data_IF_575475558885
#
_entry.id   IF_575475558885
#
_cell.length_a   1.000
_cell.length_b   1.000
_cell.length_c   1.000
_cell.angle_alpha   90.00
_cell.angle_beta   90.00
_cell.angle_gamma   90.00
#
_symmetry.space_group_name_H-M   'P 1'
#
loop_
_entity.id
_entity.type
_entity.pdbx_description
1 polymer ?
#
# COMPACT_ATOMS: atom_id res chain seq x y z
N UNK A 1 -15.37 55.47 18.45
CA UNK A 1 -13.79 55.60 17.63
C UNK A 1 -13.06 54.91 18.57
N UNK A 2 -12.24 54.03 18.23
CA UNK A 2 -12.07 52.63 17.54
C UNK A 2 -11.81 51.49 18.60
N UNK A 3 -12.21 50.65 18.06
CA UNK A 3 -11.78 49.35 18.45
C UNK A 3 -10.93 48.72 17.63
N UNK A 4 -9.17 48.64 18.01
CA UNK A 4 -8.68 48.06 17.00
C UNK A 4 -8.56 46.93 17.05
N UNK A 5 -8.91 45.26 16.12
CA UNK A 5 -8.92 44.53 16.18
C UNK A 5 -7.22 43.87 15.69
N UNK A 6 -6.74 43.23 16.40
CA UNK A 6 -5.80 42.77 15.96
C UNK A 6 -5.45 41.03 15.44
N UNK A 7 -5.06 41.42 14.57
CA UNK A 7 -5.75 40.23 13.77
C UNK A 7 -4.35 39.10 13.90
N UNK A 8 -4.24 37.94 14.73
CA UNK A 8 -3.33 37.21 14.84
C UNK A 8 -3.22 36.45 13.56
N UNK A 9 -2.50 36.67 12.90
CA UNK A 9 -2.27 35.84 11.18
C UNK A 9 -1.08 34.10 12.11
N UNK A 10 -1.78 33.15 12.17
CA UNK A 10 -1.34 32.11 12.94
C UNK A 10 -1.09 31.34 11.40
N UNK A 11 0.15 31.65 11.17
CA UNK A 11 0.86 31.03 10.11
C UNK A 11 1.39 29.10 10.75
N UNK A 12 0.01 28.33 10.29
CA UNK A 12 0.41 27.37 10.25
C UNK A 12 1.27 26.81 9.84
N UNK A 13 2.61 26.41 10.12
CA UNK A 13 4.01 25.78 9.90
C UNK A 13 3.15 24.45 9.17
N UNK A 14 3.18 23.91 7.99
CA UNK A 14 3.49 23.00 7.23
C UNK A 14 4.48 22.53 7.39
N UNK A 15 4.71 21.41 8.23
CA UNK A 15 6.18 20.75 8.64
C UNK A 15 5.97 19.58 7.26
N UNK A 16 6.03 20.39 6.08
CA UNK A 16 6.76 18.86 4.70
C UNK A 16 7.98 18.23 5.44
N UNK A 17 7.93 17.00 5.81
CA UNK A 17 8.82 16.46 5.88
C UNK A 17 9.04 16.13 4.57
N UNK A 18 10.53 16.93 4.18
CA UNK A 18 11.11 16.55 2.97
C UNK A 18 11.27 15.23 2.98
N UNK A 19 10.77 14.67 2.21
CA UNK A 19 11.61 13.04 1.89
C UNK A 19 13.20 13.45 1.24
N UNK A 20 13.66 12.26 1.64
CA UNK A 20 14.94 12.47 0.58
C UNK A 20 14.78 12.66 -1.05
N UNK A 21 15.49 13.74 -1.40
CA UNK A 21 15.22 13.48 -2.75
C UNK A 21 16.18 12.83 -3.60
N UNK A 22 15.36 11.64 -3.35
CA UNK A 22 16.05 10.48 -4.49
C UNK A 22 15.17 10.94 -5.91
N UNK A 23 16.62 11.74 -6.66
CA UNK A 23 16.26 12.53 -7.94
C UNK A 23 16.33 11.87 -9.21
N UNK A 24 15.06 11.05 -8.94
CA UNK A 24 14.51 9.83 -9.82
C UNK A 24 14.07 10.35 -10.73
N UNK A 25 14.65 10.66 -12.10
CA UNK A 25 14.29 11.02 -13.67
C UNK A 25 14.21 10.40 -14.81
N UNK A 26 13.36 10.96 -15.91
CA UNK A 26 13.10 9.52 -17.15
C UNK A 26 15.03 9.66 -17.63
N UNK A 27 15.89 10.05 -17.32
CA UNK A 27 17.26 9.85 -17.68
C UNK A 27 17.90 8.12 -16.61
N UNK A 28 17.81 8.33 -15.37
CA UNK A 28 17.73 7.13 -14.47
C UNK A 28 17.17 6.45 -14.65
N UNK A 29 15.44 6.47 -15.10
CA UNK A 29 14.55 5.39 -15.47
C UNK A 29 15.41 4.37 -16.98
N UNK A 30 16.14 5.66 -17.83
CA UNK A 30 16.36 4.73 -19.10
C UNK A 30 18.02 3.68 -18.22
N UNK A 31 19.01 4.62 -17.73
CA UNK A 31 19.60 3.64 -17.30
C UNK A 31 18.96 2.25 -16.23
N UNK A 32 18.55 2.71 -15.88
CA UNK A 32 17.78 1.25 -14.84
C UNK A 32 17.57 0.13 -16.06
N UNK A 33 16.81 0.93 -16.75
CA UNK A 33 16.15 -0.18 -17.72
C UNK A 33 17.43 -0.91 -18.78
N UNK A 34 17.95 -0.05 -18.89
CA UNK A 34 18.93 -0.64 -19.87
C UNK A 34 20.42 -1.69 -19.13
N UNK A 35 20.09 -1.66 -17.77
CA UNK A 35 20.61 -2.74 -16.82
C UNK A 35 19.85 -3.76 -16.81
N UNK A 36 18.52 -3.64 -17.13
CA UNK A 36 17.90 -4.36 -17.12
C UNK A 36 17.47 -5.48 -18.01
N UNK A 37 18.07 -4.82 -19.78
CA UNK A 37 18.64 -5.77 -21.03
C UNK A 37 19.98 -5.78 -20.35
N UNK A 38 20.52 -5.78 -20.04
CA UNK A 38 22.23 -6.51 -19.67
C UNK A 38 22.54 -7.49 -18.68
N UNK A 39 22.30 -8.54 -19.36
CA UNK A 39 23.13 -10.11 -18.40
C UNK A 39 24.20 -9.69 -17.31
N UNK A 40 24.92 -8.95 -17.98
CA UNK A 40 26.07 -8.75 -17.32
C UNK A 40 25.97 -8.19 -15.94
N UNK A 41 24.52 -7.43 -15.42
CA UNK A 41 24.41 -6.72 -14.37
C UNK A 41 23.38 -7.47 -13.57
N UNK A 42 22.81 -8.78 -14.18
CA UNK A 42 21.94 -9.42 -13.17
C UNK A 42 22.19 -9.84 -11.97
N UNK A 43 21.34 -10.01 -11.00
CA UNK A 43 21.78 -11.05 -9.95
C UNK A 43 21.35 -12.74 -10.12
N UNK A 44 22.17 -13.25 -10.83
CA UNK A 44 21.74 -14.46 -11.37
C UNK A 44 21.33 -15.35 -10.35
N UNK A 45 21.56 -15.49 -8.81
CA UNK A 45 21.78 -16.19 -7.70
C UNK A 45 19.86 -16.24 -8.01
N UNK A 46 19.15 -14.47 -7.46
CA UNK A 46 18.62 -14.42 -7.15
C UNK A 46 17.20 -14.84 -8.45
N UNK A 47 17.53 -14.42 -9.55
CA UNK A 47 16.90 -14.99 -10.43
C UNK A 47 16.63 -17.10 -10.47
N UNK A 48 17.61 -17.23 -10.65
CA UNK A 48 17.45 -19.33 -10.40
C UNK A 48 16.73 -19.66 -9.01
N UNK A 49 16.57 -18.75 -7.74
CA UNK A 49 15.76 -18.61 -6.33
C UNK A 49 14.05 -18.58 -7.18
N UNK A 50 13.97 -17.45 -8.07
CA UNK A 50 12.62 -16.71 -8.83
C UNK A 50 12.41 -17.95 -9.13
N UNK A 51 13.26 -18.87 -10.18
CA UNK A 51 12.43 -20.18 -10.83
C UNK A 51 12.03 -21.07 -10.11
N UNK A 52 12.18 -21.46 -8.97
CA UNK A 52 11.84 -22.29 -8.04
C UNK A 52 10.48 -22.02 -7.74
N UNK A 53 9.94 -20.61 -7.01
CA UNK A 53 9.07 -20.49 -6.55
C UNK A 53 7.71 -21.20 -7.24
N UNK A 54 6.89 -21.23 -7.08
CA UNK A 54 5.51 -21.56 -8.01
C UNK A 54 5.17 -20.67 -8.38
N UNK A 55 4.21 -20.34 -9.02
CA UNK A 55 2.92 -19.62 -9.47
C UNK A 55 1.86 -19.72 -8.54
N UNK A 56 1.98 -18.36 -8.00
CA UNK A 56 0.84 -18.52 -6.67
C UNK A 56 -0.56 -18.38 -7.38
N UNK A 57 -1.66 -19.28 -7.00
CA UNK A 57 -3.13 -19.89 -7.71
C UNK A 57 -3.75 -18.28 -7.53
N UNK A 58 -3.87 -18.07 -6.06
CA UNK A 58 -4.82 -16.82 -5.77
C UNK A 58 -4.46 -15.30 -5.71
N UNK A 59 -3.98 -15.18 -6.54
CA UNK A 59 -3.14 -13.54 -6.36
C UNK A 59 -3.48 -12.96 -7.86
N UNK A 60 -4.25 -11.92 -7.54
CA UNK A 60 -4.56 -10.97 -9.28
C UNK A 60 -3.49 -11.85 -10.65
N UNK A 61 -2.76 -11.27 -10.14
CA UNK A 61 -1.65 -12.36 -11.02
C UNK A 61 -0.40 -12.86 -10.73
N UNK A 62 -0.63 -13.50 -11.53
CA UNK A 62 0.94 -14.96 -11.16
C UNK A 62 2.06 -13.93 -11.22
N UNK A 63 2.74 -14.37 -10.28
CA UNK A 63 4.40 -13.60 -10.29
C UNK A 63 5.32 -14.49 -11.16
N UNK A 64 5.72 -13.72 -11.60
CA UNK A 64 6.96 -14.32 -12.83
C UNK A 64 8.26 -14.14 -12.45
N UNK A 65 9.15 -15.20 -12.78
CA UNK A 65 10.68 -14.72 -12.74
C UNK A 65 11.08 -14.27 -13.48
N UNK A 66 11.59 -13.09 -13.45
CA UNK A 66 12.25 -12.10 -14.49
C UNK A 66 13.53 -11.55 -14.31
N UNK A 67 14.63 -11.74 -15.03
CA UNK A 67 15.58 -10.99 -14.90
C UNK A 67 16.10 -9.47 -13.66
N UNK A 68 16.78 -9.37 -12.85
CA UNK A 68 16.69 -8.17 -11.91
C UNK A 68 17.91 -7.97 -11.91
N UNK A 69 18.95 -6.50 -12.18
CA UNK A 69 19.81 -6.08 -11.68
C UNK A 69 20.39 -5.93 -10.30
N UNK A 70 22.13 -6.13 -10.08
CA UNK A 70 22.09 -5.82 -8.77
C UNK A 70 21.14 -4.67 -8.11
N UNK A 71 20.55 -4.54 -7.06
CA UNK A 71 20.35 -3.24 -6.22
C UNK A 71 20.85 -2.40 -6.03
N UNK A 72 21.99 -2.37 -6.32
CA UNK A 72 23.45 -1.44 -5.90
C UNK A 72 23.68 -0.70 -7.04
N UNK A 73 22.77 -1.00 -8.17
CA UNK A 73 23.04 -0.30 -9.05
C UNK A 73 21.83 0.60 -9.63
N UNK A 74 21.16 0.72 -8.50
CA UNK A 74 19.87 1.62 -8.88
C UNK A 74 20.06 2.48 -7.40
N UNK A 75 20.11 1.69 -6.41
CA UNK A 75 20.14 2.47 -5.21
C UNK A 75 21.20 1.63 -3.87
N UNK A 76 22.38 1.82 -3.33
CA UNK A 76 22.87 1.02 -2.06
C UNK A 76 21.85 1.17 -0.86
N UNK A 77 20.59 1.79 -0.72
CA UNK A 77 19.88 2.04 0.67
C UNK A 77 19.15 0.82 0.67
N UNK A 78 18.62 -0.39 -0.12
CA UNK A 78 17.66 -0.85 -0.29
C UNK A 78 17.67 -2.22 1.18
N UNK A 79 16.86 -2.23 1.69
CA UNK A 79 16.75 -3.41 2.78
C UNK A 79 15.82 -4.12 2.46
N UNK A 80 14.49 -3.71 1.97
CA UNK A 80 13.79 -5.49 1.67
C UNK A 80 12.44 -4.51 1.64
N UNK A 81 11.41 -5.07 1.55
CA UNK A 81 9.91 -5.18 1.48
C UNK A 81 9.22 -5.81 2.26
N UNK A 82 7.87 -5.48 3.20
CA UNK A 82 6.61 -5.99 4.01
C UNK A 82 5.93 -5.82 3.79
N UNK A 83 5.07 -7.15 4.22
CA UNK A 83 3.29 -6.71 4.60
C UNK A 83 3.66 -6.71 6.34
N UNK A 84 1.87 -5.93 6.40
CA UNK A 84 1.06 -5.63 7.39
C UNK A 84 -0.01 -5.47 7.46
N UNK A 85 -0.29 -5.52 8.70
CA UNK A 85 -2.12 -5.74 8.90
C UNK A 85 -2.80 -6.02 10.06
N UNK A 86 -3.98 -5.80 9.54
CA UNK A 86 -4.79 -7.49 10.93
C UNK A 86 -5.71 -7.70 10.18
N UNK A 87 -5.84 -9.17 10.08
CA UNK A 87 -6.08 -10.57 8.96
C UNK A 87 -7.22 -10.75 10.05
N UNK A 88 -7.06 -10.68 11.41
CA UNK A 88 -8.34 -11.63 12.20
C UNK A 88 -9.38 -10.80 12.50
N UNK A 89 -9.74 -9.72 11.59
CA UNK A 89 -10.80 -8.52 11.56
C UNK A 89 -10.95 -7.49 12.37
N UNK A 90 -11.21 -5.97 12.65
CA UNK A 90 -11.37 -5.34 13.38
C UNK A 90 -12.93 -5.13 13.45
N UNK A 91 -13.77 -5.03 14.62
CA UNK A 91 -14.84 -4.65 15.01
C UNK A 91 -15.52 -3.32 14.20
N UNK A 92 -16.23 -3.00 13.66
CA UNK A 92 -16.98 -1.57 13.55
C UNK A 92 -18.24 -2.07 13.32
N UNK A 93 -18.49 -1.56 14.46
CA UNK A 93 -20.28 -1.79 15.00
C UNK A 93 -20.31 -3.14 14.92
N UNK A 94 -21.41 -3.93 14.19
CA UNK A 94 -21.90 -5.26 14.08
C UNK A 94 -20.83 -5.28 13.01
N UNK A 95 -19.90 -4.91 12.16
CA UNK A 95 -19.45 -5.72 10.83
C UNK A 95 -17.73 -5.91 11.12
N UNK A 96 -16.96 -6.27 10.11
CA UNK A 96 -15.57 -6.71 10.56
C UNK A 96 -15.17 -6.05 9.16
N UNK A 97 -13.88 -5.37 9.97
CA UNK A 97 -12.74 -4.84 8.75
C UNK A 97 -11.32 -5.75 8.83
N UNK A 98 -11.02 -5.99 7.48
CA UNK A 98 -9.20 -6.92 7.74
C UNK A 98 -8.67 -4.79 7.26
N UNK A 99 -7.53 -5.34 7.26
CA UNK A 99 -6.80 -4.42 6.88
C UNK A 99 -5.18 -4.34 6.23
N UNK A 100 -4.89 -4.03 5.17
CA UNK A 100 -3.35 -4.68 4.64
C UNK A 100 -2.32 -3.40 4.52
N UNK A 101 -1.48 -3.48 4.49
CA UNK A 101 -0.18 -2.41 4.49
C UNK A 101 1.25 -2.99 3.52
N UNK A 102 1.11 -2.48 2.34
CA UNK A 102 2.34 -2.24 1.78
C UNK A 102 3.43 -1.45 2.15
N UNK A 103 4.71 -1.85 2.37
CA UNK A 103 6.00 -1.40 2.92
C UNK A 103 7.09 -1.54 2.24
N UNK A 104 8.02 -0.86 2.35
CA UNK A 104 9.73 -0.97 1.33
C UNK A 104 10.70 -0.08 3.06
N UNK A 105 11.83 -0.91 2.59
CA UNK A 105 12.81 -0.09 3.81
C UNK A 105 13.74 0.37 3.10
N UNK A 106 14.74 1.43 3.41
CA UNK A 106 15.41 2.06 2.82
C UNK A 106 16.42 2.42 4.11
N UNK A 107 17.93 2.85 3.79
CA UNK A 107 18.63 2.69 4.50
C UNK A 107 19.06 2.20 5.46
N UNK A 108 20.32 2.49 6.46
CA UNK A 108 20.73 1.65 7.50
C UNK A 108 19.78 0.97 8.59
N UNK A 109 18.81 1.62 8.68
CA UNK A 109 18.06 1.81 9.97
C UNK A 109 16.93 1.23 9.61
N UNK A 110 15.91 0.11 10.56
CA UNK A 110 14.77 -0.51 10.60
C UNK A 110 13.90 0.97 10.48
N UNK A 111 14.29 1.96 11.20
CA UNK A 111 13.48 3.21 11.02
C UNK A 111 12.59 3.99 10.17
N UNK A 112 13.41 3.86 8.52
CA UNK A 112 13.39 4.25 7.37
C UNK A 112 12.22 3.22 6.38
N UNK A 113 11.32 2.67 7.73
CA UNK A 113 10.51 1.97 6.32
C UNK A 113 9.18 2.91 6.18
N UNK A 114 8.70 3.08 5.20
CA UNK A 114 7.32 3.65 4.65
C UNK A 114 6.54 2.55 4.42
N UNK A 115 5.20 3.27 4.67
CA UNK A 115 4.04 1.95 3.98
C UNK A 115 4.15 3.46 2.36
N UNK A 116 3.80 2.75 1.08
CA UNK A 116 3.41 3.38 0.13
C UNK A 116 1.69 3.10 -0.13
N UNK A 117 1.12 2.14 0.55
CA UNK A 117 -0.60 1.42 0.31
C UNK A 117 -0.94 0.64 1.25
N UNK A 118 -2.32 1.09 1.35
CA UNK A 118 -3.11 0.44 2.76
C UNK A 118 -4.34 0.22 2.60
N UNK A 119 -4.99 -0.87 2.29
CA UNK A 119 -5.88 -0.84 2.07
C UNK A 119 -7.21 -1.48 3.26
N UNK A 120 -8.41 -0.66 3.35
CA UNK A 120 -9.23 -1.22 4.45
C UNK A 120 -10.33 -2.03 3.62
N UNK A 121 -10.65 -3.26 4.22
CA UNK A 121 -11.60 -3.92 3.65
C UNK A 121 -12.76 -4.48 4.30
N UNK A 122 -13.93 -4.32 4.16
CA UNK A 122 -15.05 -4.37 5.11
C UNK A 122 -15.63 -6.02 4.22
N UNK A 123 -15.40 -7.16 5.52
CA UNK A 123 -15.58 -8.49 4.86
C UNK A 123 -16.84 -8.69 6.05
N UNK A 124 -17.32 -9.80 5.81
CA UNK A 124 -18.10 -11.34 6.30
C UNK A 124 -17.29 -12.86 6.24
N UNK A 125 -16.76 -12.36 5.41
CA UNK A 125 -15.73 -14.05 5.94
C UNK A 125 -14.32 -13.69 6.32
N UNK A 126 -14.48 -14.12 7.81
CA UNK A 126 -12.94 -14.58 8.64
C UNK A 126 -13.03 -16.02 8.79
N UNK A 127 -11.69 -16.78 8.06
CA UNK A 127 -11.59 -17.90 7.62
C UNK A 127 -10.72 -18.20 9.53
N UNK A 128 -11.24 -19.08 9.98
CA UNK A 128 -11.18 -20.08 11.23
C UNK A 128 -9.88 -20.51 11.37
N UNK A 129 -8.68 -20.24 10.66
CA UNK A 129 -7.62 -20.02 10.79
C UNK A 129 -6.75 -19.53 10.93
N UNK A 130 -7.78 -17.70 10.55
CA UNK A 130 -7.35 -16.51 10.95
C UNK A 130 -6.63 -15.55 9.63
N UNK A 131 -6.28 -16.54 8.51
CA UNK A 131 -5.61 -16.43 7.63
C UNK A 131 -5.69 -16.32 6.41
N UNK A 132 -6.53 -17.25 5.68
CA UNK A 132 -6.43 -17.97 4.24
C UNK A 132 -8.01 -16.93 3.30
N UNK A 133 -8.63 -16.28 4.52
CA UNK A 133 -9.38 -15.37 3.86
C UNK A 133 -8.81 -13.81 3.36
N UNK A 134 -7.40 -13.58 3.34
CA UNK A 134 -6.65 -12.54 2.98
C UNK A 134 -5.06 -12.96 2.80
N UNK A 135 -4.81 -12.28 1.74
CA UNK A 135 -3.43 -12.42 1.25
C UNK A 135 -2.49 -11.44 0.62
N UNK A 136 -1.45 -10.81 1.18
CA UNK A 136 -0.79 -9.81 0.58
C UNK A 136 0.67 -10.02 0.17
N UNK A 137 1.07 -9.64 -0.87
CA UNK A 137 2.52 -9.92 -1.05
C UNK A 137 2.94 -8.65 -2.10
N UNK A 138 4.32 -8.34 -1.52
CA UNK A 138 5.16 -7.39 -1.95
C UNK A 138 6.20 -7.64 -2.62
N UNK A 139 6.57 -7.10 -4.04
CA UNK A 139 7.62 -7.53 -4.72
C UNK A 139 9.30 -6.54 -4.84
N UNK A 140 9.92 -6.97 -4.48
CA UNK A 140 10.99 -6.15 -4.69
C UNK A 140 12.16 -6.63 -5.57
N UNK A 141 11.67 -6.91 -6.52
CA UNK A 141 12.32 -6.92 -8.09
C UNK A 141 12.07 -6.05 -9.09
N UNK A 142 11.02 -5.35 -8.68
CA UNK A 142 10.95 -3.41 -9.07
C UNK A 142 12.14 -2.59 -8.54
N UNK A 143 12.87 -3.08 -7.63
CA UNK A 143 13.52 -1.76 -6.89
C UNK A 143 14.76 -0.70 -8.31
N UNK A 144 14.23 0.53 -7.86
CA UNK A 144 14.11 1.14 -6.76
C UNK A 144 12.44 1.61 -6.82
N UNK A 145 11.59 0.62 -7.77
CA UNK A 145 9.83 0.70 -7.63
C UNK A 145 9.37 -0.30 -6.83
N UNK A 146 8.41 -0.25 -6.38
CA UNK A 146 7.71 -1.33 -5.76
C UNK A 146 6.51 -1.58 -6.17
N UNK A 147 6.23 -2.21 -5.78
CA UNK A 147 4.54 -3.19 -6.62
C UNK A 147 4.02 -4.33 -5.52
N UNK A 148 3.22 -4.63 -4.89
CA UNK A 148 2.35 -5.64 -4.29
C UNK A 148 0.76 -5.97 -5.55
N UNK A 149 0.43 -6.96 -4.32
CA UNK A 149 -0.76 -7.41 -4.89
C UNK A 149 -1.29 -8.19 -3.79
N UNK A 150 -2.75 -8.24 -3.74
CA UNK A 150 -3.63 -9.09 -2.91
C UNK A 150 -4.59 -9.19 -2.97
N UNK A 151 -5.42 -10.15 -2.26
CA UNK A 151 -7.05 -10.14 -1.89
C UNK A 151 -7.47 -10.09 -0.70
N UNK A 152 -8.90 -9.78 -0.40
CA UNK A 152 -9.56 -10.29 0.75
C UNK A 152 -10.77 -11.24 0.39
N UNK A 153 -11.37 -11.71 0.72
CA UNK A 153 -12.06 -12.51 0.65
C UNK A 153 -13.83 -12.18 1.32
N UNK A 154 -14.50 -11.70 0.63
CA UNK A 154 -15.80 -11.82 1.40
C UNK A 154 -16.81 -13.52 0.91
N UNK A 155 -18.16 -13.68 1.42
CA UNK A 155 -19.06 -14.61 0.89
C UNK A 155 -19.52 -15.01 -0.60
N UNK A 156 -19.51 -13.26 -0.89
CA UNK A 156 -20.16 -13.10 -2.46
C UNK A 156 -18.81 -12.73 -3.43
N UNK A 157 -17.95 -11.83 -3.19
CA UNK A 157 -16.60 -11.50 -4.35
C UNK A 157 -15.72 -11.12 -3.31
N UNK A 158 -14.57 -11.50 -4.57
CA UNK A 158 -13.07 -10.76 -3.44
C UNK A 158 -12.84 -9.54 -3.90
N UNK A 159 -12.08 -8.38 -3.28
CA UNK A 159 -11.59 -7.70 -2.98
C UNK A 159 -10.33 -7.99 -3.41
N UNK A 160 -10.17 -7.36 -4.71
CA UNK A 160 -8.38 -8.13 -5.85
C UNK A 160 -7.81 -6.57 -5.67
N UNK A 161 -6.68 -6.34 -5.38
CA UNK A 161 -6.12 -5.32 -5.58
C UNK A 161 -4.44 -5.49 -5.87
N UNK A 162 -3.87 -4.74 -6.53
CA UNK A 162 -2.42 -4.33 -6.92
C UNK A 162 -2.21 -3.08 -6.88
N UNK A 163 -1.11 -2.63 -6.06
CA UNK A 163 -0.65 -1.19 -5.86
C UNK A 163 1.17 -0.91 -6.58
N UNK A 164 1.60 -0.17 -6.88
CA UNK A 164 2.82 0.51 -6.98
C UNK A 164 3.01 1.69 -6.75
N UNK A 165 4.22 2.26 -6.25
CA UNK A 165 5.00 3.26 -5.93
C UNK A 165 6.13 3.35 -7.48
N UNK A 166 6.57 3.88 -8.32
CA UNK A 166 7.70 4.45 -8.64
C UNK A 166 8.60 5.01 -7.99
N UNK A 167 9.80 5.07 -8.38
CA UNK A 167 11.16 5.40 -7.86
C UNK A 167 11.11 7.14 -7.76
N UNK A 168 10.14 7.65 -8.63
CA UNK A 168 10.15 9.29 -8.78
C UNK A 168 8.81 9.51 -7.53
N UNK A 169 8.53 8.52 -6.62
CA UNK A 169 6.99 8.59 -6.05
C UNK A 169 5.87 9.00 -6.67
N UNK A 170 5.42 8.74 -7.69
CA UNK A 170 4.36 8.28 -8.39
C UNK A 170 3.52 7.54 -8.02
N UNK A 171 2.47 6.92 -7.16
CA UNK A 171 1.99 5.79 -6.29
C UNK A 171 0.77 5.63 -7.09
N UNK A 172 0.07 4.27 -7.01
CA UNK A 172 -1.40 4.34 -7.42
C UNK A 172 -1.59 2.90 -7.57
N UNK A 173 -3.03 2.62 -7.45
CA UNK A 173 -3.49 1.60 -6.85
C UNK A 173 -4.71 1.22 -8.10
N UNK A 174 -4.64 -0.31 -8.03
CA UNK A 174 -6.11 -0.24 -9.15
C UNK A 174 -6.70 -1.73 -7.96
N UNK A 175 -7.99 -1.33 -7.64
CA UNK A 175 -8.99 -1.97 -6.80
C UNK A 175 -10.11 -2.58 -7.70
N UNK A 176 -10.33 -4.07 -7.78
CA UNK A 176 -11.15 -4.77 -8.95
C UNK A 176 -11.33 -3.81 -9.76
N UNK A 177 -10.07 -3.36 -10.85
CA UNK A 177 -10.48 -2.03 -11.72
C UNK A 177 -10.80 -1.18 -11.56
N UNK A 178 -11.00 -0.57 -10.39
CA UNK A 178 -10.98 0.85 -9.65
C UNK A 178 -9.53 1.61 -10.06
N UNK A 179 -9.23 2.57 -10.19
CA UNK A 179 -7.83 3.39 -10.29
C UNK A 179 -8.44 4.49 -9.00
N UNK A 180 -6.71 4.10 -8.39
CA UNK A 180 -6.80 5.41 -7.30
C UNK A 180 -5.30 6.03 -7.32
N UNK A 181 -5.46 7.01 -7.22
CA UNK A 181 -4.16 8.12 -7.02
C UNK A 181 -3.83 8.32 -5.85
N UNK A 182 -2.59 7.16 -5.66
CA UNK A 182 -2.17 7.64 -3.92
C UNK A 182 -1.39 8.72 -3.76
N UNK A 183 -1.01 9.54 -4.13
CA UNK A 183 -0.53 10.70 -4.08
C UNK A 183 -1.19 11.73 -3.45
N UNK A 184 -2.78 11.43 -3.79
CA UNK A 184 -3.77 12.20 -3.13
C UNK A 184 -3.93 11.58 -1.80
N UNK A 185 -3.97 10.17 -1.81
CA UNK A 185 -4.22 9.80 -0.26
C UNK A 185 -4.03 8.02 0.04
N UNK A 186 -3.19 7.55 0.26
CA UNK A 186 -2.56 6.39 0.84
C UNK A 186 -3.63 4.99 1.19
N UNK A 187 -4.48 5.44 1.66
CA UNK A 187 -5.25 4.71 2.51
C UNK A 187 -6.68 4.43 1.59
N UNK A 188 -7.20 3.55 1.49
CA UNK A 188 -8.18 2.71 0.86
C UNK A 188 -9.57 2.35 1.26
N UNK A 189 -10.36 2.63 1.39
CA UNK A 189 -11.56 1.41 2.20
C UNK A 189 -12.22 1.32 0.99
N UNK A 190 -12.94 -0.09 1.51
CA UNK A 190 -13.33 -0.62 0.23
C UNK A 190 -14.71 -1.27 1.00
N UNK A 191 -16.09 -0.65 0.58
CA UNK A 191 -17.43 -1.75 1.35
C UNK A 191 -17.59 -2.04 0.08
N UNK A 192 -17.54 -3.75 -0.35
CA UNK A 192 -18.29 -4.05 -1.14
C UNK A 192 -19.91 -4.49 -0.66
N UNK A 193 -21.10 -4.58 -1.77
CA UNK A 193 -22.61 -4.40 -0.96
C UNK A 193 -22.93 -5.71 -1.40
N UNK A 194 -23.89 -5.96 -0.97
CA UNK A 194 -24.60 -6.87 -1.09
C UNK A 194 -25.43 -7.03 -2.54
N UNK A 195 -25.66 -6.09 -3.23
CA UNK A 195 -25.60 -6.26 -4.72
C UNK A 195 -24.62 -6.27 -5.66
N UNK A 196 -23.38 -6.44 -5.03
CA UNK A 196 -22.37 -6.72 -5.83
C UNK A 196 -21.55 -5.97 -6.16
N UNK A 197 -21.78 -4.50 -6.07
CA UNK A 197 -21.08 -3.31 -6.24
C UNK A 197 -19.92 -3.21 -5.32
N UNK A 198 -18.57 -2.45 -5.14
CA UNK A 198 -18.25 -1.63 -4.43
C UNK A 198 -18.46 -0.41 -4.12
N UNK A 199 -18.28 0.04 -3.22
CA UNK A 199 -18.33 1.51 -2.44
C UNK A 199 -16.88 1.44 -1.74
N UNK A 200 -16.20 2.90 -2.28
CA UNK A 200 -14.65 3.25 -1.72
C UNK A 200 -14.80 4.67 -1.39
N UNK A 201 -13.80 4.69 -0.26
CA UNK A 201 -13.29 5.99 0.15
C UNK A 201 -11.92 6.25 0.34
N UNK A 202 -11.37 7.45 -0.46
CA UNK A 202 -9.77 7.14 -0.51
C UNK A 202 -9.69 8.42 0.84
N UNK A 203 -8.48 8.14 1.30
CA UNK A 203 -8.11 8.90 2.95
C UNK A 203 -6.47 9.80 2.91
N UNK A 204 -6.71 10.81 2.89
CA UNK A 204 -4.47 11.16 2.90
C UNK A 204 -4.76 11.25 4.22
N UNK A 205 -3.93 10.88 4.57
CA UNK A 205 -2.53 10.26 6.32
C UNK A 205 -1.26 11.33 5.82
N UNK A 206 -0.86 11.64 7.34
CA UNK A 206 0.63 11.86 7.03
C UNK A 206 1.64 10.59 8.36
N UNK A 207 0.09 9.72 8.51
CA UNK A 207 0.90 8.27 8.88
C UNK A 207 1.84 7.80 7.86
N UNK A 208 3.05 7.46 7.92
CA UNK A 208 4.48 7.13 7.10
C UNK A 208 4.83 5.55 7.67
N UNK A 209 5.11 5.58 8.37
CA UNK A 209 5.83 4.02 9.18
C UNK A 209 4.45 3.05 9.27
N UNK A 210 5.13 1.61 9.79
CA UNK A 210 3.90 1.18 9.77
C UNK A 210 3.65 1.19 10.97
N UNK A 211 4.21 1.40 12.50
CA UNK A 211 3.31 1.99 13.55
C UNK A 211 2.26 2.88 13.62
N UNK A 212 3.04 3.79 12.76
CA UNK A 212 1.74 5.11 12.77
C UNK A 212 0.73 4.68 11.94
N UNK A 213 0.61 3.52 11.10
CA UNK A 213 -0.28 3.25 9.77
C UNK A 213 -1.34 2.75 10.52
N UNK A 214 -1.13 1.62 11.60
CA UNK A 214 -1.44 0.82 12.45
C UNK A 214 -2.04 1.59 13.40
N UNK A 215 -1.96 2.56 14.31
CA UNK A 215 -1.98 3.43 15.11
C UNK A 215 -3.61 4.52 14.09
N UNK A 216 -2.93 4.71 13.35
CA UNK A 216 -4.30 5.78 12.17
C UNK A 216 -5.36 4.99 11.94
N UNK A 217 -4.58 3.68 11.44
CA UNK A 217 -6.53 2.77 10.86
C UNK A 217 -7.15 2.45 12.30
N UNK A 218 -6.30 1.67 13.05
CA UNK A 218 -7.59 1.49 14.37
C UNK A 218 -8.21 2.47 14.86
N UNK A 219 -7.50 3.72 15.07
CA UNK A 219 -8.29 4.89 15.35
C UNK A 219 -9.00 5.27 14.75
N UNK A 220 -8.96 5.15 13.32
CA UNK A 220 -10.04 5.22 12.20
C UNK A 220 -11.21 5.01 12.28
N UNK A 221 -11.11 3.73 12.34
CA UNK A 221 -12.26 1.99 12.48
C UNK A 221 -13.10 2.57 13.83
N UNK A 222 -12.37 3.08 14.93
CA UNK A 222 -12.66 3.07 16.43
C UNK A 222 -13.61 4.36 16.42
N UNK A 223 -13.17 5.41 16.27
CA UNK A 223 -13.91 7.05 15.95
C UNK A 223 -13.91 7.96 14.86
N UNK A 224 -14.00 7.11 14.22
CA UNK A 224 -14.23 8.63 12.88
C UNK A 224 -15.61 8.09 12.24
N UNK A 225 -16.44 9.18 12.34
CA UNK A 225 -17.62 9.31 12.19
C UNK A 225 -18.07 8.89 10.62
N UNK A 226 -17.53 9.88 9.99
CA UNK A 226 -17.22 9.45 8.27
C UNK A 226 -17.17 7.78 7.93
N UNK A 227 -15.86 7.49 8.58
CA UNK A 227 -15.70 5.79 8.13
C UNK A 227 -16.69 5.18 8.62
N UNK A 228 -17.26 4.80 9.87
CA UNK A 228 -17.93 4.28 10.46
C UNK A 228 -19.67 4.57 9.69
N UNK A 229 -19.88 5.77 9.20
CA UNK A 229 -20.83 5.52 8.05
C UNK A 229 -21.11 5.17 7.14
N UNK A 230 -19.91 5.48 6.18
CA UNK A 230 -19.18 4.23 5.27
C UNK A 230 -19.78 2.74 5.47
N UNK A 231 -19.14 2.46 6.23
CA UNK A 231 -18.89 0.91 6.25
C UNK A 231 -20.29 0.27 6.72
N UNK A 232 -20.64 1.00 7.79
CA UNK A 232 -22.16 0.72 8.07
C UNK A 232 -23.59 1.17 7.55
N UNK A 233 -23.05 1.91 6.00
CA UNK A 233 -24.38 2.39 5.36
C UNK A 233 -25.29 1.18 4.39
N UNK A 234 -26.25 1.26 4.37
CA UNK A 234 -27.27 0.22 3.65
C UNK A 234 -26.65 -0.39 2.72
N UNK A 235 -26.98 -1.56 2.55
CA UNK A 235 -26.47 -2.30 1.46
C UNK A 235 -25.08 -2.92 1.55
N UNK A 236 -23.94 -2.36 2.37
CA UNK A 236 -22.91 -2.86 3.08
C UNK A 236 -22.75 -4.53 3.57
N UNK A 237 -22.11 -5.41 2.86
CA UNK A 237 -22.16 -6.49 3.53
C UNK A 237 -21.53 -6.51 5.12
#
# INVERSE_FOLDING_TARGET
>A
MKRTLNLLLVVLAMNAFAQPNLNWNPKQEQIHNQHRNDASTWNTELLEVDKQIPPSLIQPMAVGAFPVPNYELANNEFQGVASGGEWSGIEIGDKKAVYLNMQYALGEEQTQTQVFFSIVVLTDSIAADGYSHAELFVNSRNHPHYSGEGFVLTKTNPVEFIAFETADHNAYALVNMRLFDLRIGRVVLIAPQTDGSFRSLQLSTKANSPGEMDSYIKELLRSDKQVKEFFQAEGAI
#
